data_IF_802255429065
#
_entry.id   IF_802255429065
#
_cell.length_a   1.000
_cell.length_b   1.000
_cell.length_c   1.000
_cell.angle_alpha   90.00
_cell.angle_beta   90.00
_cell.angle_gamma   90.00
#
_symmetry.space_group_name_H-M   'P 1'
#
loop_
_entity.id
_entity.type
_entity.pdbx_description
1 polymer ?
#
# COMPACT_ATOMS: atom_id res chain seq x y z
N UNK A 1 6.64 -16.54 -24.97
CA UNK A 1 8.52 -16.29 -23.95
C UNK A 1 7.99 -14.94 -23.04
N UNK A 2 7.87 -13.75 -23.63
CA UNK A 2 6.99 -12.46 -23.08
C UNK A 2 6.40 -12.69 -21.50
N UNK A 3 5.26 -13.54 -22.08
CA UNK A 3 4.22 -13.60 -20.90
C UNK A 3 5.02 -14.22 -19.28
N UNK A 4 6.18 -15.28 -19.27
CA UNK A 4 6.62 -15.52 -18.86
C UNK A 4 7.55 -15.18 -18.22
N UNK A 5 7.94 -14.07 -18.68
CA UNK A 5 9.09 -13.24 -18.23
C UNK A 5 8.10 -11.60 -17.24
N UNK A 6 6.84 -11.64 -17.54
CA UNK A 6 6.12 -10.54 -16.89
C UNK A 6 5.71 -11.41 -15.44
N UNK A 7 4.81 -12.59 -15.83
CA UNK A 7 5.11 -13.73 -14.57
C UNK A 7 6.01 -13.60 -13.49
N UNK A 8 7.34 -13.59 -13.83
CA UNK A 8 8.46 -13.69 -12.97
C UNK A 8 8.79 -12.95 -12.26
N UNK A 9 8.50 -11.23 -13.62
CA UNK A 9 8.77 -10.18 -12.54
C UNK A 9 7.60 -9.74 -11.29
N UNK A 10 6.16 -10.31 -11.45
CA UNK A 10 5.42 -9.88 -10.75
C UNK A 10 5.65 -10.71 -9.30
N UNK A 11 5.83 -11.99 -9.54
CA UNK A 11 5.91 -12.66 -8.44
C UNK A 11 7.40 -12.21 -7.60
N UNK A 12 8.30 -11.90 -8.26
CA UNK A 12 9.53 -11.29 -7.60
C UNK A 12 8.80 -10.32 -6.32
N UNK A 13 8.68 -9.57 -6.84
CA UNK A 13 7.65 -7.67 -6.52
C UNK A 13 7.02 -8.58 -5.19
N UNK A 14 5.98 -9.64 -5.49
CA UNK A 14 4.99 -10.23 -4.47
C UNK A 14 5.93 -10.84 -3.53
N UNK A 15 7.33 -11.63 -3.71
CA UNK A 15 7.98 -11.94 -2.64
C UNK A 15 8.79 -11.25 -1.85
N UNK A 16 9.02 -9.95 -2.46
CA UNK A 16 10.16 -8.86 -2.11
C UNK A 16 9.11 -7.92 -1.26
N UNK A 17 7.65 -8.28 -1.32
CA UNK A 17 6.42 -7.59 -0.59
C UNK A 17 6.33 -8.50 0.85
N UNK A 18 6.16 -9.60 0.82
CA UNK A 18 5.96 -10.56 1.74
C UNK A 18 7.14 -10.62 2.65
N UNK A 19 8.56 -10.75 2.16
CA UNK A 19 9.82 -10.84 3.00
C UNK A 19 9.82 -9.95 3.90
N UNK A 20 9.56 -8.45 3.35
CA UNK A 20 9.30 -7.17 4.40
C UNK A 20 7.74 -7.29 5.20
N UNK A 21 6.62 -8.36 5.40
CA UNK A 21 5.61 -8.06 5.48
C UNK A 21 5.23 -9.47 6.82
N UNK A 22 6.20 -9.40 7.60
CA UNK A 22 6.26 -10.37 8.56
C UNK A 22 5.19 -10.58 9.53
N UNK A 23 4.20 -9.86 9.30
CA UNK A 23 2.63 -10.16 10.20
C UNK A 23 1.80 -8.52 9.84
N UNK A 24 0.66 -8.46 9.84
CA UNK A 24 -0.36 -7.24 8.97
C UNK A 24 0.19 -6.03 9.79
N UNK A 25 0.84 -5.71 10.75
CA UNK A 25 1.61 -4.58 10.70
C UNK A 25 2.54 -4.17 10.09
N UNK A 26 3.58 -4.50 9.61
CA UNK A 26 4.54 -4.58 8.80
C UNK A 26 3.52 -4.60 7.61
N UNK A 27 2.96 -5.33 6.96
CA UNK A 27 2.46 -5.12 5.95
C UNK A 27 1.71 -3.91 5.74
N UNK A 28 0.94 -3.75 6.50
CA UNK A 28 0.01 -1.82 6.18
C UNK A 28 1.19 -0.94 6.06
N UNK A 29 1.94 -0.91 6.90
CA UNK A 29 3.33 -0.16 6.89
C UNK A 29 3.94 0.05 5.46
N UNK A 30 3.73 -1.24 4.82
CA UNK A 30 4.87 -1.33 3.64
C UNK A 30 3.70 -0.67 2.88
N UNK A 31 2.65 -1.43 2.41
CA UNK A 31 1.47 -0.69 1.79
C UNK A 31 1.15 0.87 2.04
N UNK A 32 1.86 1.51 2.85
CA UNK A 32 1.56 2.88 3.18
C UNK A 32 2.59 3.69 2.78
N UNK A 33 3.88 2.96 2.85
CA UNK A 33 4.36 3.60 2.01
C UNK A 33 4.44 3.83 0.65
N UNK A 34 4.38 2.34 -0.03
CA UNK A 34 3.65 2.22 -1.70
C UNK A 34 2.63 3.36 -1.84
N UNK A 35 1.61 3.17 -1.01
CA UNK A 35 0.22 4.44 -1.60
C UNK A 35 0.69 5.58 -1.69
N UNK A 36 1.92 6.10 -0.79
CA UNK A 36 2.38 7.82 -0.41
C UNK A 36 3.04 7.78 -1.86
N UNK A 37 4.06 6.95 -1.82
CA UNK A 37 4.77 6.80 -3.24
C UNK A 37 3.79 7.63 -4.34
N UNK A 38 2.94 6.18 -4.81
CA UNK A 38 1.83 6.87 -5.29
C UNK A 38 0.87 7.74 -5.48
N UNK A 39 1.39 8.67 -4.86
CA UNK A 39 0.78 9.87 -4.24
C UNK A 39 -0.85 10.02 -3.94
N UNK A 40 -0.86 8.81 -2.63
CA UNK A 40 -2.02 8.97 -2.02
C UNK A 40 -1.82 10.01 -0.69
N UNK A 41 -2.86 10.25 -0.26
CA UNK A 41 -2.69 11.25 0.77
C UNK A 41 -2.81 10.52 2.44
N UNK A 42 -3.02 10.32 3.46
CA UNK A 42 -2.75 9.78 4.27
C UNK A 42 -4.28 10.54 5.02
N UNK A 43 -5.32 10.24 5.65
CA UNK A 43 -6.43 10.79 6.37
C UNK A 43 -6.35 10.01 7.34
N UNK A 44 -6.83 11.06 8.71
CA UNK A 44 -7.16 10.62 10.19
C UNK A 44 -8.35 10.46 10.33
N UNK A 45 -8.68 9.17 10.77
CA UNK A 45 -10.24 9.40 11.01
C UNK A 45 -10.76 10.29 12.29
N UNK A 46 -9.92 10.78 12.78
CA UNK A 46 -10.52 11.65 13.72
C UNK A 46 -10.68 13.48 13.67
N UNK A 47 -10.55 13.32 12.32
CA UNK A 47 -10.43 14.75 11.65
C UNK A 47 -11.37 15.47 10.46
N UNK A 48 -11.41 16.63 10.51
CA UNK A 48 -12.56 16.55 9.14
C UNK A 48 -11.93 16.57 7.74
N UNK A 49 -12.45 15.57 6.85
CA UNK A 49 -11.58 15.64 5.40
C UNK A 49 -12.18 16.92 4.81
N UNK A 50 -11.16 17.23 4.23
CA UNK A 50 -10.78 18.24 3.05
C UNK A 50 -10.69 17.92 1.60
N UNK A 51 -11.71 16.52 1.46
CA UNK A 51 -11.50 15.94 0.00
C UNK A 51 -11.58 16.44 -1.47
N UNK A 52 -10.75 16.39 -1.92
CA UNK A 52 -10.90 16.87 -3.43
C UNK A 52 -11.43 16.20 -4.85
N UNK A 53 -12.29 16.39 -5.66
CA UNK A 53 -12.68 15.32 -6.70
C UNK A 53 -11.68 14.50 -7.33
N UNK A 54 -11.51 13.19 -7.82
CA UNK A 54 -10.45 12.46 -8.28
C UNK A 54 -8.98 12.91 -7.19
N UNK A 55 -9.10 13.15 -6.00
CA UNK A 55 -7.77 12.85 -5.12
C UNK A 55 -7.86 11.28 -4.35
N UNK A 56 -6.67 11.14 -4.41
CA UNK A 56 -6.06 9.92 -4.13
C UNK A 56 -5.68 9.71 -1.95
N UNK A 57 -6.60 8.66 -1.55
CA UNK A 57 -6.34 9.06 -0.16
C UNK A 57 -6.63 7.47 0.23
N UNK A 58 -5.81 6.84 1.94
CA UNK A 58 -6.15 5.71 2.83
C UNK A 58 -6.17 6.51 4.27
N UNK A 59 -6.80 5.30 4.83
CA UNK A 59 -6.99 5.51 6.14
C UNK A 59 -6.10 4.17 6.70
N UNK A 60 -5.77 4.47 7.84
CA UNK A 60 -5.52 3.11 8.87
C UNK A 60 -5.88 3.03 10.02
N UNK A 61 -6.38 1.79 10.75
CA UNK A 61 -6.66 1.43 11.51
C UNK A 61 -6.01 0.69 12.67
N UNK A 62 -5.51 0.98 13.47
CA UNK A 62 -4.72 0.77 14.63
C UNK A 62 -3.54 -0.36 14.18
N UNK A 63 -3.42 -0.17 13.11
CA UNK A 63 -2.19 0.16 12.13
C UNK A 63 -1.62 -1.48 11.55
N UNK A 64 -3.00 -2.25 11.67
CA UNK A 64 -3.02 -3.92 11.31
C UNK A 64 -4.29 -3.67 9.72
N UNK A 65 -4.77 -2.75 9.97
CA UNK A 65 -5.94 -2.49 8.54
C UNK A 65 -5.38 -1.04 7.66
N UNK A 66 -5.42 -1.19 6.84
CA UNK A 66 -5.62 -0.40 5.63
C UNK A 66 -6.84 -0.37 4.59
#
# INVERSE_FOLDING_TARGET
>A
MAKAAEVKKLNRKLMDFLDGSVNAFFAVDNMKNILVEEGFLPLYEGEDWQLKRGGKYFVTRNGSAL
#
